data_IF_733689114355
#
_entry.id   IF_733689114355
#
_cell.length_a   1.000
_cell.length_b   1.000
_cell.length_c   1.000
_cell.angle_alpha   90.00
_cell.angle_beta   90.00
_cell.angle_gamma   90.00
#
_symmetry.space_group_name_H-M   'P 1'
#
loop_
_entity.id
_entity.type
_entity.pdbx_description
1 polymer ?
#
# COMPACT_ATOMS: atom_id res chain seq x y z
N UNK A 1 0.36 -15.03 40.01
CA UNK A 1 0.83 -15.94 38.72
C UNK A 1 1.94 -17.24 39.55
N UNK A 2 1.94 -18.17 39.39
CA UNK A 2 2.75 -19.40 40.10
C UNK A 2 3.77 -19.70 38.89
N UNK A 3 4.88 -20.31 39.13
CA UNK A 3 6.48 -20.40 38.42
C UNK A 3 5.54 -21.46 36.71
N UNK A 4 4.44 -22.39 36.91
CA UNK A 4 3.86 -23.28 35.96
C UNK A 4 3.83 -22.13 35.02
N UNK A 5 2.76 -20.40 35.10
CA UNK A 5 2.18 -19.51 34.33
C UNK A 5 3.35 -18.90 33.69
N UNK A 6 4.68 -18.97 34.17
CA UNK A 6 5.48 -18.65 33.73
C UNK A 6 6.34 -19.30 32.78
N UNK A 7 6.57 -20.35 33.04
CA UNK A 7 6.85 -21.11 32.03
C UNK A 7 5.89 -21.64 30.24
N UNK A 8 4.68 -21.62 30.84
CA UNK A 8 3.67 -21.69 29.70
C UNK A 8 3.80 -20.24 29.07
N UNK A 9 3.70 -19.09 29.56
CA UNK A 9 4.16 -18.01 28.61
C UNK A 9 5.46 -18.00 28.02
N UNK A 10 6.34 -18.07 28.60
CA UNK A 10 7.93 -18.65 27.43
C UNK A 10 7.85 -19.63 26.64
N UNK A 11 7.37 -20.80 26.69
CA UNK A 11 6.74 -21.93 25.42
C UNK A 11 6.37 -20.96 24.75
N UNK A 12 5.01 -20.35 24.76
CA UNK A 12 4.13 -19.63 23.58
C UNK A 12 5.08 -18.20 22.99
N UNK A 13 5.40 -17.62 23.31
CA UNK A 13 6.70 -16.23 23.51
C UNK A 13 7.66 -17.67 21.86
N UNK A 14 8.49 -18.31 22.61
CA UNK A 14 9.02 -19.02 21.74
C UNK A 14 8.24 -19.30 20.77
N UNK A 15 7.19 -20.23 20.32
CA UNK A 15 6.67 -20.93 19.71
C UNK A 15 6.08 -19.33 18.61
N UNK A 16 5.86 -17.97 18.75
CA UNK A 16 5.47 -16.61 18.40
C UNK A 16 6.40 -15.98 17.43
N UNK A 17 7.67 -16.68 18.04
CA UNK A 17 9.46 -16.07 17.59
C UNK A 17 9.47 -16.88 16.59
N UNK A 18 9.24 -18.38 16.47
CA UNK A 18 9.76 -19.25 15.60
C UNK A 18 8.34 -19.28 14.03
N UNK A 19 7.52 -18.67 14.40
CA UNK A 19 6.72 -18.57 13.38
C UNK A 19 7.03 -17.39 12.58
N UNK A 20 7.48 -16.39 13.04
CA UNK A 20 7.90 -14.79 13.01
C UNK A 20 8.94 -15.38 12.02
N UNK A 21 9.92 -16.01 12.20
CA UNK A 21 11.28 -16.26 12.04
C UNK A 21 10.93 -17.00 10.54
N UNK A 22 10.02 -17.67 10.49
CA UNK A 22 9.58 -18.92 9.09
C UNK A 22 8.89 -17.77 7.99
N UNK A 23 8.22 -16.75 8.65
CA UNK A 23 7.07 -15.28 7.67
C UNK A 23 8.55 -14.39 7.51
N UNK A 24 9.92 -14.63 7.98
CA UNK A 24 10.60 -13.54 7.87
C UNK A 24 11.52 -14.06 7.21
N UNK A 25 11.70 -15.28 6.65
CA UNK A 25 12.93 -15.81 6.11
C UNK A 25 12.21 -15.66 4.24
N UNK A 26 10.98 -15.26 4.42
CA UNK A 26 10.72 -15.23 2.81
C UNK A 26 10.84 -13.41 2.39
N UNK A 27 10.61 -12.55 3.30
CA UNK A 27 10.82 -10.98 3.47
C UNK A 27 11.96 -10.66 4.23
N UNK A 28 13.18 -11.28 3.78
CA UNK A 28 14.35 -10.41 4.19
C UNK A 28 14.79 -10.16 2.66
N UNK A 29 14.88 -9.48 2.17
CA UNK A 29 15.97 -8.92 0.68
C UNK A 29 15.94 -7.19 1.58
N UNK A 30 17.51 -7.04 1.58
CA UNK A 30 17.81 -5.55 2.11
C UNK A 30 18.17 -4.93 0.70
N UNK A 31 17.57 -3.53 1.53
CA UNK A 31 17.47 -2.00 0.28
C UNK A 31 17.96 -2.24 -1.17
N UNK A 32 17.19 -2.74 -1.65
CA UNK A 32 16.77 -2.81 -3.04
C UNK A 32 16.77 -1.31 -3.61
N UNK A 33 17.17 -0.60 -4.37
CA UNK A 33 16.45 0.48 -5.12
C UNK A 33 15.70 0.92 -5.82
N UNK A 34 15.26 2.18 -5.51
CA UNK A 34 13.73 2.53 -5.86
C UNK A 34 13.34 1.61 -7.27
N UNK A 35 13.99 1.84 -7.91
CA UNK A 35 14.15 0.86 -9.38
C UNK A 35 13.59 -0.56 -9.07
N UNK A 36 14.07 -1.45 -8.66
CA UNK A 36 13.91 -2.60 -7.93
C UNK A 36 12.49 -2.77 -7.13
N UNK A 37 12.05 -1.64 -6.30
CA UNK A 37 10.98 -1.70 -5.76
C UNK A 37 9.51 -1.48 -6.84
N UNK A 38 10.15 -0.44 -7.38
CA UNK A 38 8.72 -0.20 -8.89
C UNK A 38 8.78 -1.05 -9.77
N UNK A 39 9.69 -1.82 -10.29
CA UNK A 39 9.72 -3.34 -11.06
C UNK A 39 8.76 -4.69 -10.11
N UNK A 40 9.37 -4.88 -9.06
CA UNK A 40 8.54 -5.42 -8.54
C UNK A 40 7.47 -5.25 -7.83
N UNK A 41 6.56 -4.08 -7.84
CA UNK A 41 5.18 -3.32 -7.86
C UNK A 41 4.35 -3.71 -9.18
N UNK A 42 5.42 -2.69 -10.25
CA UNK A 42 4.50 -2.98 -11.89
C UNK A 42 4.73 -4.79 -12.26
N UNK A 43 5.48 -5.84 -11.52
CA UNK A 43 5.15 -7.11 -11.41
C UNK A 43 3.80 -6.98 -11.20
N UNK A 44 3.66 -6.63 -10.23
CA UNK A 44 2.45 -7.74 -9.60
C UNK A 44 1.75 -6.45 -9.69
N UNK A 45 1.53 -5.88 -10.20
CA UNK A 45 -0.04 -4.87 -10.93
C UNK A 45 -0.35 -5.18 -12.04
N UNK A 46 0.49 -5.94 -12.77
CA UNK A 46 0.33 -6.58 -14.41
C UNK A 46 -0.77 -7.86 -14.13
N UNK A 47 0.09 -9.13 -13.16
CA UNK A 47 -0.10 -10.10 -12.52
C UNK A 47 -1.59 -10.17 -11.94
N UNK A 48 -2.08 -9.30 -11.45
CA UNK A 48 -3.41 -8.73 -11.15
C UNK A 48 -4.52 -7.97 -11.93
N UNK A 49 -4.11 -7.52 -12.77
CA UNK A 49 -4.78 -6.70 -14.20
C UNK A 49 -4.71 -8.07 -14.78
N UNK A 50 -4.08 -8.85 -14.83
CA UNK A 50 -4.47 -10.17 -15.88
C UNK A 50 -5.69 -11.08 -15.68
N UNK A 51 -5.24 -10.61 -13.82
CA UNK A 51 -6.46 -11.68 -13.38
C UNK A 51 -7.89 -11.20 -13.12
N UNK A 52 -8.24 -9.77 -13.72
CA UNK A 52 -9.64 -9.07 -13.35
C UNK A 52 -10.44 -9.26 -14.57
N UNK A 53 -11.41 -10.02 -14.26
CA UNK A 53 -12.68 -9.91 -15.86
C UNK A 53 -13.43 -8.67 -15.32
N UNK A 54 -13.21 -7.25 -15.20
CA UNK A 54 -14.37 -6.62 -14.54
C UNK A 54 -13.85 -5.35 -15.82
N UNK A 55 -14.27 -4.74 -16.51
CA UNK A 55 -14.64 -4.18 -17.58
C UNK A 55 -14.25 -2.81 -16.76
N UNK A 56 -13.10 -1.83 -17.43
CA UNK A 56 -12.92 -0.69 -16.75
C UNK A 56 -14.01 0.21 -16.73
N UNK A 57 -14.89 -0.10 -16.05
CA UNK A 57 -16.01 1.12 -15.71
C UNK A 57 -15.27 2.66 -15.18
N UNK A 58 -15.31 3.32 -16.08
CA UNK A 58 -15.01 4.63 -15.92
C UNK A 58 -15.28 5.21 -14.53
N UNK A 59 -14.47 4.69 -13.47
CA UNK A 59 -14.54 4.99 -11.89
C UNK A 59 -14.77 6.88 -11.96
N UNK A 60 -16.22 6.90 -11.89
CA UNK A 60 -16.25 8.68 -11.64
C UNK A 60 -16.09 8.97 -10.33
N UNK A 61 -15.17 9.88 -9.80
CA UNK A 61 -15.04 9.92 -8.37
C UNK A 61 -15.99 10.83 -7.71
N UNK A 62 -16.49 10.54 -6.43
CA UNK A 62 -17.12 11.36 -5.58
C UNK A 62 -16.94 11.69 -4.44
N UNK A 63 -17.31 13.06 -3.87
CA UNK A 63 -16.49 13.27 -2.83
C UNK A 63 -17.23 12.36 -1.21
N UNK A 64 -16.52 12.53 -0.63
CA UNK A 64 -17.31 12.30 0.55
C UNK A 64 -18.09 12.82 1.26
N UNK A 65 -18.85 12.49 1.85
CA UNK A 65 -20.85 12.67 3.15
C UNK A 65 -19.95 14.29 3.56
N UNK A 66 -20.32 15.17 3.73
CA UNK A 66 -20.12 16.52 4.68
C UNK A 66 -18.91 17.19 4.41
N UNK A 67 -18.58 16.78 2.49
CA UNK A 67 -17.52 17.97 2.17
C UNK A 67 -17.71 19.02 2.09
N UNK A 68 -17.35 20.28 1.69
CA UNK A 68 -17.81 21.57 0.89
C UNK A 68 -17.73 21.35 -0.24
N UNK A 69 -18.09 22.54 -1.26
CA UNK A 69 -18.89 22.28 -2.36
C UNK A 69 -17.29 22.29 -2.86
N UNK A 70 -17.27 21.21 -4.09
CA UNK A 70 -16.11 21.62 -5.02
C UNK A 70 -15.06 23.41 -5.03
N UNK A 71 -15.95 23.97 -5.65
CA UNK A 71 -15.61 25.48 -5.48
C UNK A 71 -14.81 25.75 -4.05
N UNK A 72 -15.40 25.54 -3.75
CA UNK A 72 -14.77 25.75 -2.27
C UNK A 72 -13.64 25.26 -1.93
N UNK A 73 -13.47 23.85 -2.31
CA UNK A 73 -12.15 23.31 -1.59
C UNK A 73 -10.77 23.61 -2.18
N UNK A 74 -9.74 23.63 -1.46
CA UNK A 74 -8.97 23.95 -2.13
C UNK A 74 -8.30 23.50 -3.38
N UNK A 75 -7.12 23.69 -4.16
CA UNK A 75 -6.63 22.63 -5.11
C UNK A 75 -6.06 21.72 -4.71
N UNK A 76 -5.41 21.51 -3.57
CA UNK A 76 -4.82 20.31 -3.42
C UNK A 76 -5.87 18.83 -2.84
N UNK A 77 -7.63 19.93 -2.39
CA UNK A 77 -8.28 18.40 -1.88
C UNK A 77 -9.19 18.24 -2.76
N UNK A 78 -9.27 19.10 -3.86
CA UNK A 78 -9.91 19.01 -5.67
C UNK A 78 -9.44 17.56 -6.34
N UNK A 79 -10.28 17.04 -6.85
CA UNK A 79 -9.97 15.67 -7.87
C UNK A 79 -9.29 15.93 -9.02
N UNK A 80 -8.22 14.95 -9.31
CA UNK A 80 -7.53 15.23 -10.69
C UNK A 80 -8.81 15.55 -11.97
N UNK A 81 -8.78 16.24 -13.03
CA UNK A 81 -9.58 16.46 -13.99
C UNK A 81 -9.06 14.93 -14.92
N UNK A 82 -10.18 14.57 -15.81
CA UNK A 82 -10.43 13.63 -16.57
C UNK A 82 -9.12 13.37 -17.18
N UNK A 83 -8.29 12.73 -17.48
CA UNK A 83 -7.02 12.86 -17.99
C UNK A 83 -5.61 13.50 -17.40
N UNK A 84 -6.09 13.48 -15.41
CA UNK A 84 -5.16 13.78 -14.57
C UNK A 84 -4.44 15.67 -14.62
N UNK A 85 -3.27 15.39 -13.65
CA UNK A 85 -2.94 16.99 -13.50
C UNK A 85 -2.09 17.05 -14.64
N UNK A 86 -1.79 18.28 -15.64
CA UNK A 86 -0.96 18.67 -16.51
C UNK A 86 0.44 18.81 -15.53
N UNK A 87 1.19 18.21 -15.57
CA UNK A 87 3.04 17.78 -14.97
C UNK A 87 3.32 19.01 -16.03
N UNK A 88 3.98 20.07 -15.78
CA UNK A 88 4.77 21.12 -16.66
C UNK A 88 5.81 20.17 -16.69
N UNK A 89 6.47 20.59 -18.45
CA UNK A 89 7.77 19.73 -18.73
C UNK A 89 9.29 20.58 -18.07
N UNK A 90 9.61 20.05 -17.15
CA UNK A 90 10.58 20.45 -15.93
C UNK A 90 10.15 20.76 -14.53
N UNK A 91 9.02 19.93 -14.31
CA UNK A 91 8.36 19.94 -12.67
C UNK A 91 9.70 18.63 -12.04
N UNK A 92 10.29 19.56 -11.06
CA UNK A 92 11.10 18.25 -10.75
C UNK A 92 10.58 18.38 -8.89
N UNK A 93 10.18 16.97 -8.60
CA UNK A 93 9.94 16.87 -7.32
C UNK A 93 11.53 16.19 -6.71
N UNK A 94 12.33 17.57 -5.34
CA UNK A 94 13.47 17.66 -5.34
C UNK A 94 13.78 16.23 -4.69
#
# INVERSE_FOLDING_TARGET
MTGLDLEKLNMHVQEERRAKEGQQDGTALPMGTVEEWLEKHAKRRRAAETDSPLPEEELVFQYPPGWPPVQELPPSLRAPPPGGWTIPPGLHWG
#
